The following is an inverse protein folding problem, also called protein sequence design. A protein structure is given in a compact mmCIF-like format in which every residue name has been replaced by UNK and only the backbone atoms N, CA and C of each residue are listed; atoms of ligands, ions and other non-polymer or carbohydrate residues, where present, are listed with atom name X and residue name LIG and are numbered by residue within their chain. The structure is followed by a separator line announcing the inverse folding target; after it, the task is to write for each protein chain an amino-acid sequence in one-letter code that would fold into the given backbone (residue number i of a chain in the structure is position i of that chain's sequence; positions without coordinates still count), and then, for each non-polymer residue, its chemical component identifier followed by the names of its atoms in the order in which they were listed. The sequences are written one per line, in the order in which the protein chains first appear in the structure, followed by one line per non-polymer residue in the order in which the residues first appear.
data_IF_587828123157
#
_entry.id   IF_587828123157
#
_cell.length_a   1.000
_cell.length_b   1.000
_cell.length_c   1.000
_cell.angle_alpha   90.00
_cell.angle_beta   90.00
_cell.angle_gamma   90.00
#
_symmetry.space_group_name_H-M   'P 1'
#
loop_
_entity.id
_entity.type
_entity.pdbx_description
1 polymer ?
#
# COMPACT_ATOMS: atom_id res chain seq x y z
N UNK A 1 10.38 22.73 13.26
CA UNK A 1 10.94 21.90 14.42
C UNK A 1 12.45 22.08 14.69
N UNK A 2 12.80 21.27 16.21
CA UNK A 2 14.30 21.26 16.09
C UNK A 2 14.75 20.42 14.93
N UNK A 3 16.20 20.71 14.49
CA UNK A 3 16.95 20.13 13.17
C UNK A 3 16.87 18.67 13.57
N UNK A 4 17.23 17.69 15.03
CA UNK A 4 17.45 16.78 15.20
C UNK A 4 16.06 15.96 14.85
N UNK A 5 14.71 16.41 15.55
CA UNK A 5 13.76 16.37 15.25
C UNK A 5 13.17 16.06 13.91
N UNK A 6 14.02 17.53 12.74
CA UNK A 6 13.45 17.11 11.09
C UNK A 6 14.10 16.05 11.08
N UNK A 7 15.59 15.52 11.16
CA UNK A 7 16.04 14.36 10.89
C UNK A 7 15.80 13.41 10.89
N UNK A 8 14.86 13.31 12.30
CA UNK A 8 14.06 12.03 12.57
C UNK A 8 13.07 11.97 12.22
N UNK A 9 11.95 12.63 11.81
CA UNK A 9 11.16 12.41 11.08
C UNK A 9 11.43 12.35 10.11
N UNK A 10 12.60 12.81 8.26
CA UNK A 10 13.00 12.70 7.72
C UNK A 10 13.34 10.90 7.28
N UNK A 11 13.66 10.57 8.71
CA UNK A 11 14.26 9.09 8.70
C UNK A 11 13.08 8.11 8.53
N UNK A 12 12.37 8.60 9.63
CA UNK A 12 11.17 7.98 9.89
C UNK A 12 10.25 7.54 8.46
N UNK A 13 9.94 8.75 7.89
CA UNK A 13 9.27 8.70 6.18
C UNK A 13 10.03 7.53 6.05
N UNK A 14 11.53 8.05 5.36
CA UNK A 14 11.91 7.01 4.48
C UNK A 14 11.87 5.53 4.99
N UNK A 15 11.59 5.33 6.40
CA UNK A 15 11.72 3.73 6.63
C UNK A 15 10.40 3.21 6.80
N UNK A 16 9.34 4.16 6.79
CA UNK A 16 8.02 3.87 6.56
C UNK A 16 7.66 3.70 4.62
N UNK A 17 7.95 3.96 3.86
CA UNK A 17 7.98 4.49 2.59
C UNK A 17 7.06 5.64 2.38
N UNK A 18 7.23 6.36 3.07
CA UNK A 18 6.30 7.23 3.21
C UNK A 18 7.07 8.73 2.62
N UNK A 19 8.03 8.68 3.11
CA UNK A 19 8.73 10.11 2.23
C UNK A 19 8.12 10.93 0.67
N UNK A 20 8.05 10.04 0.04
CA UNK A 20 8.00 10.56 -1.72
C UNK A 20 6.19 10.53 -1.52
N UNK A 21 5.03 10.06 -0.45
CA UNK A 21 3.87 10.46 -0.77
C UNK A 21 3.24 12.10 0.42
N UNK A 22 4.29 12.28 1.22
CA UNK A 22 4.24 12.91 2.09
C UNK A 22 4.51 14.24 1.47
N UNK A 23 5.52 14.25 0.84
CA UNK A 23 5.81 15.25 -0.03
C UNK A 23 5.18 15.96 -1.14
N UNK A 24 4.33 14.85 -1.76
CA UNK A 24 3.48 14.92 -2.74
C UNK A 24 2.47 15.79 -2.55
N UNK A 25 1.68 14.86 -1.58
CA UNK A 25 0.60 15.41 -0.42
C UNK A 25 0.80 16.52 -0.24
N UNK A 26 1.57 17.14 0.27
CA UNK A 26 2.11 18.61 1.21
C UNK A 26 1.97 19.44 -0.01
N UNK A 27 2.57 18.81 -1.16
CA UNK A 27 2.67 19.91 -2.08
C UNK A 27 1.23 20.31 -3.22
N UNK A 28 0.16 19.34 -2.71
CA UNK A 28 -1.02 19.42 -3.33
C UNK A 28 -2.39 19.77 -2.43
N UNK A 29 -2.32 19.20 -1.21
CA UNK A 29 -3.30 19.60 -0.38
C UNK A 29 -2.80 20.35 0.94
N UNK A 30 -1.54 21.01 1.19
CA UNK A 30 -1.36 22.30 2.03
C UNK A 30 -2.16 22.63 2.89
N UNK A 31 -2.31 23.21 3.46
CA UNK A 31 -3.04 23.93 4.44
C UNK A 31 -2.42 25.36 3.69
N UNK A 32 -3.67 26.27 3.33
CA UNK A 32 -3.27 27.65 3.04
C UNK A 32 -2.15 28.37 3.78
N UNK A 33 -2.29 28.46 4.99
CA UNK A 33 -1.23 29.42 6.27
C UNK A 33 0.37 28.01 6.05
N UNK A 34 0.22 27.23 5.93
CA UNK A 34 2.17 26.70 5.93
C UNK A 34 2.56 27.11 4.17
N UNK A 35 3.75 26.87 4.67
CA UNK A 35 5.01 27.17 3.74
C UNK A 35 4.89 26.78 2.42
N UNK A 36 4.81 26.87 1.25
CA UNK A 36 5.01 26.72 0.06
C UNK A 36 6.11 25.19 -0.08
N UNK A 37 6.80 25.57 0.51
CA UNK A 37 8.12 24.13 0.54
C UNK A 37 7.49 23.44 1.98
N UNK A 38 7.60 22.35 1.71
CA UNK A 38 7.87 21.18 3.02
C UNK A 38 9.20 21.61 3.95
N UNK A 39 10.48 22.27 3.31
CA UNK A 39 11.43 22.30 4.52
C UNK A 39 11.83 23.70 4.97
N UNK A 40 10.57 24.03 4.44
CA UNK A 40 10.37 25.40 5.24
C UNK A 40 9.27 25.13 6.30
N UNK A 41 8.25 24.37 6.16
CA UNK A 41 7.27 23.98 7.30
C UNK A 41 7.78 22.96 8.08
N UNK A 42 8.77 22.27 7.70
CA UNK A 42 9.08 21.21 8.68
C UNK A 42 9.96 22.06 9.76
N UNK A 43 10.88 23.72 9.54
CA UNK A 43 11.27 24.53 10.13
C UNK A 43 10.35 25.45 11.28
N UNK A 44 9.34 25.03 11.10
CA UNK A 44 8.37 26.17 11.71
C UNK A 44 7.31 25.27 12.37
N UNK A 45 6.60 24.25 11.85
CA UNK A 45 5.73 23.55 13.07
C UNK A 45 5.88 22.70 13.84
N UNK A 46 5.71 22.34 14.94
CA UNK A 46 6.14 21.79 16.06
C UNK A 46 6.56 20.11 15.69
N UNK A 47 7.21 19.70 16.52
CA UNK A 47 6.85 18.21 16.36
C UNK A 47 6.21 17.58 16.48
N UNK A 48 4.99 17.27 17.02
CA UNK A 48 3.68 17.01 17.69
C UNK A 48 2.93 17.21 16.50
N UNK A 49 1.91 16.58 16.04
CA UNK A 49 1.30 16.69 15.10
C UNK A 49 1.67 17.07 13.33
N UNK A 50 3.14 16.98 13.52
CA UNK A 50 3.61 17.44 11.58
C UNK A 50 2.68 17.07 10.68
N UNK A 51 2.16 15.25 10.75
CA UNK A 51 1.28 15.02 9.65
C UNK A 51 -0.06 15.75 9.43
N UNK A 52 -0.87 15.51 10.40
CA UNK A 52 -2.43 16.17 10.39
C UNK A 52 -2.15 17.57 10.20
N UNK A 53 -1.14 18.70 10.79
CA UNK A 53 -0.84 19.94 10.49
C UNK A 53 -0.13 19.99 8.96
N UNK A 54 0.13 18.91 7.99
CA UNK A 54 1.02 19.39 7.02
C UNK A 54 0.07 19.73 6.24
N UNK A 55 -1.24 18.86 5.85
CA UNK A 55 -2.24 18.83 4.39
C UNK A 55 -3.03 18.35 4.66
N UNK A 56 -4.60 19.08 4.07
CA UNK A 56 -5.86 18.35 4.27
C UNK A 56 -5.84 17.03 3.89
N UNK A 57 -6.17 15.96 4.66
CA UNK A 57 -6.37 14.41 3.82
C UNK A 57 -7.58 13.83 2.67
N UNK A 58 -7.46 13.77 1.93
CA UNK A 58 -8.59 13.21 0.34
C UNK A 58 -8.94 12.34 0.54
N UNK A 59 -10.48 12.66 1.21
CA UNK A 59 -11.12 11.56 1.36
C UNK A 59 -11.15 10.71 -0.07
N UNK A 60 -10.78 10.63 -0.96
CA UNK A 60 -11.07 10.00 -2.02
C UNK A 60 -9.54 9.29 -2.56
N UNK A 61 -8.25 9.32 -1.78
CA UNK A 61 -7.33 8.05 -1.81
C UNK A 61 -7.82 7.56 -0.98
N UNK A 62 -8.33 6.36 -1.37
CA UNK A 62 -9.03 4.97 -0.70
C UNK A 62 -7.48 4.25 -0.11
N UNK A 63 -6.72 4.21 -0.75
CA UNK A 63 -5.16 3.52 0.11
C UNK A 63 -4.61 4.37 0.79
N UNK A 64 -4.63 5.73 0.94
CA UNK A 64 -3.90 6.53 1.45
C UNK A 64 -4.57 7.97 2.43
N UNK A 65 -6.00 7.97 2.45
CA UNK A 65 -7.04 8.13 3.56
C UNK A 65 -6.48 8.62 4.88
N UNK A 66 -7.22 9.19 5.69
CA UNK A 66 -7.46 9.80 6.82
C UNK A 66 -6.61 8.63 7.76
N UNK A 67 -7.28 7.32 7.51
CA UNK A 67 -6.80 6.32 8.83
C UNK A 67 -5.28 6.18 8.48
N UNK A 68 -4.93 6.36 7.15
CA UNK A 68 -3.53 5.71 6.99
C UNK A 68 -2.63 6.70 7.53
N UNK A 69 -2.99 8.77 7.37
CA UNK A 69 -2.25 9.22 7.25
C UNK A 69 -2.51 9.52 9.15
N UNK A 70 -3.43 9.35 10.04
CA UNK A 70 -3.72 9.15 11.39
C UNK A 70 -2.86 8.08 11.97
N UNK A 71 -2.61 6.74 11.05
CA UNK A 71 -2.23 5.73 11.59
C UNK A 71 -0.21 5.87 11.75
N UNK A 72 0.26 6.54 10.69
CA UNK A 72 1.40 7.12 10.51
C UNK A 72 2.14 8.61 11.60
N UNK A 73 0.80 8.95 11.71
CA UNK A 73 1.32 10.43 12.70
C UNK A 73 1.24 9.60 14.41
N UNK A 74 0.60 8.28 14.73
CA UNK A 74 0.39 8.08 16.02
C UNK A 74 1.59 7.19 15.96
N UNK A 75 2.40 6.57 15.18
CA UNK A 75 3.46 5.90 15.07
C UNK A 75 5.25 6.88 14.81
N UNK A 76 4.86 7.87 14.27
CA UNK A 76 5.57 9.11 14.77
C UNK A 76 5.64 9.99 15.92
N UNK A 77 4.73 9.91 16.84
CA UNK A 77 4.39 10.16 18.16
C UNK A 77 4.91 9.06 18.97
N UNK A 78 5.00 8.08 18.43
CA UNK A 78 5.74 6.58 19.79
C UNK A 78 7.11 7.11 19.76
N UNK A 79 7.60 6.71 18.14
CA UNK A 79 9.05 7.31 17.91
C UNK A 79 9.57 8.21 18.28
N UNK A 80 8.97 9.45 18.46
CA UNK A 80 9.53 10.84 19.01
C UNK A 80 9.32 10.85 20.56
N UNK A 81 8.53 9.84 21.19
CA UNK A 81 8.42 9.70 22.72
C UNK A 81 9.69 8.98 22.95
N UNK A 82 9.41 7.69 22.55
CA UNK A 82 10.67 6.76 22.32
C UNK A 82 12.52 7.60 22.24
N UNK A 83 12.14 8.43 21.07
CA UNK A 83 13.40 9.25 21.22
C UNK A 83 13.87 10.36 22.45
N UNK A 84 13.05 10.82 23.12
CA UNK A 84 12.98 11.39 24.22
C UNK A 84 13.43 11.26 25.21
N UNK A 85 12.87 10.14 25.33
CA UNK A 85 12.88 9.29 26.69
C UNK A 85 14.33 8.62 26.79
N UNK A 86 14.72 8.13 25.41
CA UNK A 86 15.90 7.21 26.02
C UNK A 86 17.36 8.05 25.06
N UNK A 87 17.52 9.11 25.38
CA UNK A 87 17.93 10.73 25.30
C UNK A 87 20.03 9.78 25.08
N UNK A 88 20.14 8.64 25.47
CA UNK A 88 21.35 8.06 25.03
C UNK A 88 21.42 7.33 23.27
N UNK A 89 20.33 7.36 23.19
CA UNK A 89 20.17 6.99 21.40
C UNK A 89 20.64 8.54 20.47
N UNK A 90 20.74 9.34 20.86
CA UNK A 90 20.78 10.60 20.09
C UNK A 90 22.31 11.28 20.58
N UNK A 91 22.85 10.79 21.52
CA UNK A 91 23.87 11.51 22.14
C UNK A 91 25.06 10.44 21.06
N UNK A 92 24.58 9.67 20.18
CA UNK A 92 25.81 9.27 19.30
C UNK A 92 25.61 9.78 17.78
N UNK A 93 24.71 10.50 17.32
CA UNK A 93 24.86 10.89 16.10
C UNK A 93 25.68 12.22 16.38
N UNK A 94 26.63 11.91 15.79
CA UNK A 94 27.37 13.34 15.27
C UNK A 94 26.65 14.21 14.55
N UNK A 95 26.93 15.76 15.50
CA UNK A 95 25.85 16.87 14.99
C UNK A 95 25.87 17.07 13.42
N UNK A 96 27.42 16.70 13.18
CA UNK A 96 26.84 17.34 11.57
C UNK A 96 26.75 16.27 10.38
N UNK A 97 26.52 15.34 11.20
CA UNK A 97 25.95 14.58 9.92
C UNK A 97 23.79 14.50 10.39
N UNK A 98 23.88 14.69 11.49
CA UNK A 98 22.47 15.64 11.87
C UNK A 98 21.85 16.40 11.01
N UNK A 99 22.65 17.39 11.08
CA UNK A 99 22.44 18.98 10.10
C UNK A 99 22.54 18.44 8.82
N UNK A 100 23.65 17.74 8.21
CA UNK A 100 23.64 17.45 6.70
C UNK A 100 22.27 16.86 6.25
N UNK A 101 21.77 15.59 7.43
CA UNK A 101 20.61 15.13 6.93
C UNK A 101 19.24 15.58 6.76
N UNK A 102 19.23 16.86 7.69
CA UNK A 102 17.89 17.33 8.28
C UNK A 102 18.16 18.46 6.96
N UNK A 103 19.15 18.73 6.56
CA UNK A 103 19.49 19.68 5.35
C UNK A 103 18.98 19.33 3.82
N UNK A 104 18.86 18.01 3.38
CA UNK A 104 18.68 17.11 2.93
C UNK A 104 17.20 17.00 2.52
N UNK A 105 16.78 17.78 0.92
CA UNK A 105 15.60 17.88 0.55
C UNK A 105 14.64 16.44 0.73
N UNK A 106 13.57 16.47 0.77
CA UNK A 106 12.36 15.11 0.81
C UNK A 106 12.72 14.90 -0.71
N UNK A 107 13.16 13.90 -1.24
CA UNK A 107 12.58 13.09 -2.07
C UNK A 107 11.10 14.14 -2.75
N UNK A 108 11.10 14.48 -4.08
CA UNK A 108 9.61 14.43 -4.27
C UNK A 108 9.28 13.62 -5.22
N UNK A 109 7.68 13.12 -5.30
CA UNK A 109 7.26 12.85 -6.29
C UNK A 109 7.00 13.53 -7.56
N UNK A 110 7.45 12.67 -8.30
CA UNK A 110 7.64 13.15 -9.95
C UNK A 110 6.25 12.13 -10.78
N UNK A 111 5.66 11.45 -9.79
CA UNK A 111 4.48 11.04 -10.98
C UNK A 111 3.40 11.73 -11.22
N UNK A 112 2.47 10.87 -11.97
CA UNK A 112 1.19 12.11 -12.77
C UNK A 112 0.52 12.93 -11.28
N UNK A 113 0.39 14.14 -11.25
CA UNK A 113 -0.42 14.97 -10.98
C UNK A 113 -1.87 14.16 -10.29
N UNK A 114 -2.46 13.63 -9.05
CA UNK A 114 -3.39 12.95 -8.60
C UNK A 114 -4.91 14.17 -9.44
N UNK A 115 -4.68 15.06 -10.32
CA UNK A 115 -5.89 15.72 -10.99
C UNK A 115 -6.78 14.80 -12.14
N UNK A 116 -7.72 14.26 -11.82
CA UNK A 116 -8.08 14.10 -12.27
C UNK A 116 -8.88 14.28 -13.43
N UNK A 117 -8.25 13.79 -14.95
CA UNK A 117 -8.67 14.64 -16.09
C UNK A 117 -10.51 14.40 -15.84
N UNK A 118 -11.10 15.43 -15.78
CA UNK A 118 -12.48 15.58 -15.96
C UNK A 118 -12.99 14.90 -16.79
N UNK A 119 -13.76 14.32 -16.67
CA UNK A 119 -14.37 13.32 -18.07
C UNK A 119 -15.27 14.55 -18.62
N UNK A 120 -14.86 14.57 -19.96
CA UNK A 120 -16.03 15.60 -21.05
C UNK A 120 -17.44 14.75 -21.30
N UNK A 121 -18.14 15.49 -21.00
CA UNK A 121 -19.63 14.74 -21.14
C UNK A 121 -19.67 14.08 -22.38
N UNK A 122 -20.33 13.14 -22.69
CA UNK A 122 -20.28 11.72 -23.42
C UNK A 122 -20.64 12.61 -25.12
N UNK A 123 -19.51 13.26 -25.53
CA UNK A 123 -19.96 13.58 -27.37
C UNK A 123 -20.30 12.14 -27.86
N UNK A 124 -21.54 12.16 -28.32
CA UNK A 124 -21.97 11.07 -29.48
C UNK A 124 -20.93 11.05 -30.57
N UNK A 125 -20.38 9.70 -30.32
CA UNK A 125 -19.35 8.60 -31.35
C UNK A 125 -20.43 8.53 -33.35
N UNK A 126 -20.39 9.70 -33.68
CA UNK A 126 -20.62 9.39 -35.10
C UNK A 126 -19.07 8.16 -35.81
N UNK A 127 -19.66 7.15 -35.93
CA UNK A 127 -18.54 6.46 -37.04
C UNK A 127 -17.97 7.00 -37.72
N UNK A 128 -16.93 7.02 -38.30
CA UNK A 128 -16.16 7.63 -39.48
C UNK A 128 -15.57 6.58 -39.67
N UNK A 129 -15.17 5.67 -40.91
CA UNK A 129 -14.01 4.80 -40.95
C UNK A 129 -12.67 5.07 -41.05
N UNK A 130 -11.86 4.18 -40.95
CA UNK A 130 -10.07 4.13 -40.13
C UNK A 130 -10.12 3.70 -42.16
N UNK A 131 -9.10 4.80 -42.14
CA UNK A 131 -8.08 4.95 -43.58
C UNK A 131 -7.21 5.82 -43.61
N UNK A 132 -5.95 5.62 -43.76
CA UNK A 132 -4.79 6.30 -43.65
C UNK A 132 -3.32 6.57 -42.82
N UNK A 133 -2.90 4.92 -42.90
CA UNK A 133 -1.35 5.40 -42.18
C UNK A 133 -1.13 6.04 -42.66
N UNK A 134 -0.56 7.18 -41.67
CA UNK A 134 0.65 8.34 -41.67
C UNK A 134 2.13 8.03 -42.41
N UNK A 135 2.85 8.98 -43.15
CA UNK A 135 4.06 8.98 -43.70
C UNK A 135 4.84 8.33 -42.58
N UNK A 136 4.42 9.00 -41.12
CA UNK A 136 5.79 8.73 -39.89
C UNK A 136 5.43 6.85 -39.53
N UNK A 137 4.88 6.22 -40.40
CA UNK A 137 5.26 4.90 -40.31
C UNK A 137 6.10 4.37 -41.38
N UNK A 138 6.27 4.82 -42.39
CA UNK A 138 7.50 4.42 -43.58
C UNK A 138 8.84 4.90 -42.76
N UNK A 139 9.52 5.27 -41.81
CA UNK A 139 10.33 5.48 -40.85
C UNK A 139 10.91 4.50 -40.28
N UNK A 140 9.74 3.49 -39.89
CA UNK A 140 9.96 2.63 -38.86
C UNK A 140 9.93 1.17 -39.74
N UNK A 141 10.39 1.00 -41.07
CA UNK A 141 10.21 -0.27 -42.01
C UNK A 141 11.62 -0.59 -41.65
N UNK A 142 12.43 -0.61 -41.02
CA UNK A 142 13.66 -0.89 -40.57
C UNK A 142 13.92 -1.74 -39.46
N UNK A 143 13.15 -1.30 -38.81
CA UNK A 143 13.02 -1.71 -37.44
C UNK A 143 12.33 -3.24 -36.82
N UNK A 144 13.37 -4.05 -36.54
CA UNK A 144 12.27 -5.32 -36.14
C UNK A 144 12.28 -5.09 -34.72
N UNK A 145 10.83 -4.59 -34.50
CA UNK A 145 10.20 -4.52 -33.45
C UNK A 145 10.19 -5.55 -32.01
N UNK A 146 11.29 -5.97 -30.88
CA UNK A 146 10.69 -7.35 -30.21
C UNK A 146 9.36 -6.97 -29.07
N UNK A 147 8.28 -8.34 -29.94
CA UNK A 147 7.26 -8.21 -29.13
C UNK A 147 7.35 -8.48 -27.42
N UNK A 148 7.67 -7.11 -26.64
CA UNK A 148 8.08 -7.51 -25.32
C UNK A 148 6.76 -8.11 -24.80
N UNK A 149 5.95 -9.22 -24.53
CA UNK A 149 4.68 -9.78 -24.00
C UNK A 149 4.61 -9.41 -22.40
N UNK A 150 4.09 -7.84 -22.58
CA UNK A 150 3.68 -8.18 -21.28
C UNK A 150 3.37 -9.03 -20.39
N UNK A 151 4.14 -9.72 -19.30
CA UNK A 151 4.15 -10.28 -18.46
C UNK A 151 2.36 -10.39 -18.16
N UNK A 152 1.27 -11.16 -18.58
CA UNK A 152 -0.20 -10.85 -17.98
C UNK A 152 0.19 -11.95 -17.22
N UNK A 153 0.36 -11.09 -15.76
CA UNK A 153 -0.29 -11.75 -14.31
C UNK A 153 -1.49 -12.31 -14.16
N UNK A 154 -1.60 -13.96 -14.16
CA UNK A 154 -2.84 -14.41 -15.03
C UNK A 154 -3.53 -13.87 -13.47
N UNK A 155 -4.38 -13.17 -13.99
CA UNK A 155 -6.42 -12.93 -13.14
C UNK A 155 -6.37 -14.57 -12.48
N UNK A 156 -6.20 -14.20 -11.25
CA UNK A 156 -7.25 -15.62 -10.20
C UNK A 156 -8.52 -15.55 -10.08
N UNK A 157 -8.89 -17.08 -10.79
CA UNK A 157 -10.63 -17.22 -10.39
C UNK A 157 -11.65 -16.85 -9.29
N UNK A 158 -12.60 -16.68 -9.14
CA UNK A 158 -13.77 -16.76 -8.09
C UNK A 158 -12.75 -17.48 -6.87
N UNK A 159 -12.33 -18.57 -7.45
CA UNK A 159 -12.27 -19.75 -5.80
C UNK A 159 -10.84 -19.98 -5.53
N UNK A 160 -10.31 -19.44 -6.47
CA UNK A 160 -8.75 -19.38 -6.00
C UNK A 160 -8.17 -18.02 -5.24
N UNK A 161 -6.68 -18.51 -4.72
CA UNK A 161 -6.56 -17.90 -3.75
C UNK A 161 -4.58 -17.94 -4.32
N UNK A 162 -3.63 -16.89 -4.19
CA UNK A 162 -2.37 -17.14 -4.68
C UNK A 162 -1.53 -16.55 -3.67
N UNK A 163 -0.44 -17.57 -3.61
CA UNK A 163 0.62 -17.44 -2.17
C UNK A 163 1.40 -16.84 -3.37
N UNK A 164 2.72 -15.80 -2.76
CA UNK A 164 3.65 -15.25 -3.80
C UNK A 164 5.17 -15.32 -2.67
N UNK A 165 6.07 -16.03 -2.39
CA UNK A 165 7.16 -15.93 -2.26
C UNK A 165 8.37 -15.34 -2.29
N UNK A 166 8.30 -15.04 -3.35
CA UNK A 166 9.57 -14.24 -4.65
C UNK A 166 9.57 -13.44 -4.24
N UNK A 167 8.55 -12.12 -4.16
CA UNK A 167 8.60 -10.86 -3.84
C UNK A 167 8.96 -10.50 -2.50
N UNK A 168 7.63 -10.83 -1.57
CA UNK A 168 6.79 -10.47 -0.56
C UNK A 168 6.13 -11.39 0.33
N UNK A 169 6.11 -12.58 0.21
CA UNK A 169 5.29 -13.79 0.73
C UNK A 169 3.79 -12.97 1.15
N UNK A 170 3.10 -13.00 0.13
CA UNK A 170 2.09 -12.35 -0.03
C UNK A 170 0.86 -13.30 -0.23
N UNK A 171 -0.31 -13.23 0.57
CA UNK A 171 -1.67 -14.19 0.23
C UNK A 171 -2.34 -13.34 -0.55
N UNK A 172 -2.75 -13.73 -1.93
CA UNK A 172 -3.88 -12.71 -2.27
C UNK A 172 -4.66 -13.18 -2.62
N UNK A 173 -6.10 -12.75 -2.02
CA UNK A 173 -7.27 -13.59 -2.58
C UNK A 173 -8.18 -12.77 -3.70
N UNK A 174 -8.54 -13.74 -4.45
CA UNK A 174 -9.75 -13.36 -6.10
C UNK A 174 -10.43 -12.14 -5.59
N UNK A 175 -10.95 -11.79 -6.38
CA UNK A 175 -11.59 -10.00 -6.50
C UNK A 175 -13.32 -10.50 -5.68
N UNK A 176 -13.77 -11.63 -6.17
CA UNK A 176 -15.09 -11.83 -5.31
C UNK A 176 -14.89 -12.00 -3.71
N UNK A 177 -13.65 -12.72 -3.52
CA UNK A 177 -13.76 -13.12 -2.10
C UNK A 177 -13.49 -11.30 -1.40
N UNK A 178 -12.52 -10.92 -1.80
CA UNK A 178 -12.18 -9.19 -1.72
C UNK A 178 -13.17 -8.64 -1.59
N UNK A 179 -14.32 -8.56 -2.31
CA UNK A 179 -15.19 -7.52 -2.65
C UNK A 179 -15.99 -8.16 -1.14
N UNK A 180 -16.29 -9.48 -0.95
CA UNK A 180 -17.17 -9.81 0.19
C UNK A 180 -16.52 -9.29 1.77
N UNK A 181 -15.22 -9.37 1.58
CA UNK A 181 -14.42 -9.26 2.92
C UNK A 181 -14.15 -7.66 3.22
N UNK A 182 -14.12 -6.96 2.02
CA UNK A 182 -14.74 -5.01 1.95
C UNK A 182 -16.07 -4.86 2.65
N UNK A 183 -16.84 -5.44 2.10
CA UNK A 183 -18.29 -5.17 2.30
C UNK A 183 -18.15 -5.25 4.12
N UNK A 184 -17.98 -6.52 4.20
CA UNK A 184 -18.29 -6.70 5.66
C UNK A 184 -17.51 -5.94 6.78
N UNK A 185 -16.12 -5.01 6.50
CA UNK A 185 -15.67 -4.45 7.14
C UNK A 185 -14.90 -5.29 8.32
N UNK A 186 -14.78 -6.44 8.00
CA UNK A 186 -13.75 -6.84 8.67
C UNK A 186 -11.93 -6.81 8.82
N UNK A 187 -10.99 -6.46 9.72
CA UNK A 187 -10.17 -5.95 9.79
C UNK A 187 -8.97 -7.10 9.24
N UNK A 188 -9.32 -8.15 10.06
CA UNK A 188 -8.15 -9.38 11.25
C UNK A 188 -8.68 -10.41 10.49
N UNK A 189 -7.50 -11.22 10.21
CA UNK A 189 -7.66 -13.05 9.94
C UNK A 189 -6.72 -13.84 10.58
N UNK A 190 -7.86 -14.87 11.03
CA UNK A 190 -7.01 -15.83 12.05
C UNK A 190 -7.16 -16.76 10.86
N UNK A 191 -5.98 -17.95 11.35
CA UNK A 191 -6.11 -19.48 10.42
C UNK A 191 -6.39 -20.41 11.44
N UNK A 192 -6.95 -21.30 11.26
CA UNK A 192 -7.81 -22.59 11.72
C UNK A 192 -7.12 -23.48 10.96
N UNK A 193 -6.95 -24.62 11.89
CA UNK A 193 -7.59 -25.68 11.26
C UNK A 193 -8.61 -26.92 11.87
N UNK A 194 -9.47 -27.26 11.78
CA UNK A 194 -10.07 -28.78 12.68
C UNK A 194 -9.74 -29.98 12.25
N UNK A 195 -8.96 -30.37 12.71
CA UNK A 195 -8.44 -31.95 13.30
C UNK A 195 -7.74 -32.70 12.44
N UNK A 196 -8.22 -33.36 11.94
CA UNK A 196 -7.32 -34.23 10.68
C UNK A 196 -7.39 -33.99 9.40
N UNK A 197 -8.57 -32.78 9.10
CA UNK A 197 -8.97 -32.61 7.67
C UNK A 197 -7.63 -31.11 7.08
N UNK A 198 -7.35 -32.03 5.96
CA UNK A 198 -5.97 -31.52 4.99
C UNK A 198 -6.97 -30.05 4.22
N UNK A 199 -7.60 -29.21 5.41
CA UNK A 199 -7.91 -27.94 4.96
C UNK A 199 -7.59 -27.08 6.01
N UNK A 200 -7.05 -25.86 5.53
CA UNK A 200 -7.23 -24.64 6.44
C UNK A 200 -8.67 -23.80 6.55
N UNK A 201 -8.84 -23.37 7.22
CA UNK A 201 -10.06 -22.44 7.70
C UNK A 201 -9.25 -20.72 7.92
N UNK A 202 -10.12 -19.93 7.28
CA UNK A 202 -9.80 -18.59 7.28
C UNK A 202 -10.69 -17.38 7.96
N UNK A 203 -10.94 -17.34 8.53
CA UNK A 203 -11.52 -16.53 10.02
C UNK A 203 -11.50 -14.86 9.62
N UNK A 204 -12.01 -14.26 8.98
CA UNK A 204 -11.76 -13.01 9.32
C UNK A 204 -13.01 -12.03 10.19
N UNK A 205 -12.59 -11.05 11.06
CA UNK A 205 -13.07 -10.93 12.03
C UNK A 205 -12.75 -9.77 12.33
N UNK A 206 -13.41 -8.76 13.50
CA UNK A 206 -12.49 -7.70 14.13
C UNK A 206 -11.81 -8.09 15.80
N UNK A 207 -11.62 -9.61 15.24
CA UNK A 207 -10.21 -9.95 16.68
C UNK A 207 -9.11 -9.32 16.72
N UNK A 208 -8.39 -8.56 16.99
CA UNK A 208 -6.97 -7.93 17.07
C UNK A 208 -5.97 -8.92 17.12
N UNK A 209 -6.11 -10.05 17.63
CA UNK A 209 -5.21 -11.45 18.21
C UNK A 209 -5.10 -11.84 16.92
N UNK A 210 -5.89 -11.11 15.54
CA UNK A 210 -5.44 -11.73 13.96
C UNK A 210 -4.44 -11.17 13.47
N UNK A 211 -4.39 -11.37 12.16
CA UNK A 211 -3.01 -10.77 11.11
C UNK A 211 -4.51 -9.96 10.53
N UNK A 212 -3.79 -8.91 10.52
CA UNK A 212 -4.55 -7.58 9.71
C UNK A 212 -4.02 -7.41 7.88
N UNK A 213 -4.98 -7.59 7.49
CA UNK A 213 -4.98 -7.44 5.99
C UNK A 213 -4.83 -6.23 5.30
N UNK A 214 -4.56 -6.35 4.15
CA UNK A 214 -4.61 -5.14 3.25
C UNK A 214 -5.45 -4.66 1.84
N UNK A 215 -5.90 -3.44 1.52
CA UNK A 215 -6.27 -3.88 -0.20
C UNK A 215 -5.39 -3.52 -1.35
N UNK A 216 -4.72 -3.99 -2.61
CA UNK A 216 -4.79 -3.72 -3.25
C UNK A 216 -4.94 -3.54 -4.51
N UNK A 217 -5.47 -2.79 -5.16
CA UNK A 217 -5.87 -2.64 -6.71
C UNK A 217 -7.61 -3.42 -6.63
N UNK A 218 -7.98 -3.94 -5.83
CA UNK A 218 -9.23 -4.09 -5.86
C UNK A 218 -9.31 -5.97 -4.77
N UNK A 219 -7.81 -6.22 -4.43
CA UNK A 219 -7.36 -7.81 -4.11
C UNK A 219 -7.48 -7.55 -2.71
N UNK A 220 -7.77 -8.42 -1.44
CA UNK A 220 -7.46 -8.20 -0.14
C UNK A 220 -6.24 -9.40 -0.16
N UNK A 221 -5.05 -8.64 0.47
CA UNK A 221 -3.77 -9.12 0.65
C UNK A 221 -3.23 -9.23 2.20
N UNK A 222 -2.42 -10.24 2.37
CA UNK A 222 -1.75 -10.80 3.65
C UNK A 222 -0.27 -10.68 3.35
N UNK A 223 0.32 -9.80 3.80
CA UNK A 223 2.08 -10.41 3.51
C UNK A 223 2.38 -10.35 5.33
N UNK A 224 2.10 -11.92 5.17
CA UNK A 224 3.20 -12.31 6.03
C UNK A 224 3.90 -13.65 5.90
N UNK A 225 5.13 -13.52 6.34
CA UNK A 225 6.37 -14.61 5.50
C UNK A 225 6.06 -15.84 6.76
N UNK A 226 5.40 -16.13 8.06
CA UNK A 226 4.82 -16.81 8.81
C UNK A 226 3.63 -17.82 8.43
N UNK A 227 3.19 -16.84 8.14
CA UNK A 227 1.56 -17.46 7.40
C UNK A 227 2.06 -17.78 6.37
N UNK A 228 2.43 -17.71 5.14
CA UNK A 228 2.47 -18.02 3.90
C UNK A 228 3.36 -19.46 3.44
N UNK A 229 4.78 -19.48 4.65
CA UNK A 229 5.43 -20.50 5.34
C UNK A 229 4.62 -21.33 5.80
N UNK A 230 3.63 -21.69 6.27
CA UNK A 230 2.90 -22.12 7.38
C UNK A 230 2.14 -23.01 6.23
N UNK A 231 1.52 -22.20 5.51
CA UNK A 231 0.34 -22.46 4.58
C UNK A 231 0.81 -23.41 3.45
N UNK A 232 1.94 -23.07 2.90
CA UNK A 232 2.76 -23.86 1.79
C UNK A 232 3.51 -25.26 3.02
N UNK A 233 4.01 -25.10 3.28
CA UNK A 233 4.13 -26.49 4.30
C UNK A 233 3.00 -27.39 4.60
N UNK A 234 1.64 -27.02 4.94
CA UNK A 234 0.61 -27.57 5.50
C UNK A 234 0.06 -28.49 4.18
N UNK A 235 0.32 -27.45 2.92
CA UNK A 235 -0.43 -28.27 1.84
C UNK A 235 1.07 -28.99 0.36
N UNK A 236 2.29 -28.89 1.24
CA UNK A 236 3.39 -29.58 0.80
C UNK A 236 3.86 -29.10 -0.77
N UNK A 237 3.22 -27.46 -0.66
CA UNK A 237 3.78 -26.87 -2.24
C UNK A 237 5.16 -26.53 -2.11
N UNK A 238 6.10 -26.34 -2.86
CA UNK A 238 7.17 -25.70 -3.61
C UNK A 238 7.13 -25.01 -4.47
N UNK A 239 7.32 -23.82 -4.74
CA UNK A 239 7.79 -23.05 -5.57
C UNK A 239 7.42 -21.38 -5.58
N UNK A 240 7.31 -20.52 -5.86
CA UNK A 240 7.71 -18.78 -6.08
C UNK A 240 6.67 -18.82 -5.84
N UNK A 241 5.81 -19.39 -6.91
CA UNK A 241 4.05 -18.72 -6.57
C UNK A 241 3.18 -19.75 -6.63
N UNK A 242 1.97 -20.08 -5.77
CA UNK A 242 1.41 -20.98 -6.00
C UNK A 242 -0.04 -20.58 -5.89
N UNK A 243 -1.17 -21.28 -6.38
CA UNK A 243 -2.85 -20.82 -6.32
C UNK A 243 -3.27 -22.28 -5.66
N UNK A 244 -4.25 -21.78 -4.88
CA UNK A 244 -4.80 -22.68 -4.07
C UNK A 244 -6.52 -22.42 -4.20
N UNK A 245 -7.50 -23.63 -4.10
CA UNK A 245 -8.91 -23.44 -4.15
C UNK A 245 -9.20 -22.72 -2.40
N UNK A 246 -10.49 -22.00 -2.86
CA UNK A 246 -11.04 -20.86 -1.61
C UNK A 246 -12.13 -21.62 -2.27
N UNK A 247 -13.25 -22.23 -0.96
CA UNK A 247 -14.66 -22.24 -0.82
C UNK A 247 -15.57 -20.57 -0.79
N UNK A 248 -16.56 -20.85 -0.79
CA UNK A 248 -17.50 -20.01 -0.48
C UNK A 248 -17.22 -19.89 0.71
N UNK A 249 -18.19 -18.72 1.33
CA UNK A 249 -18.19 -17.80 2.49
C UNK A 249 -19.61 -19.15 3.31
N UNK A 250 -18.60 -20.01 4.21
CA UNK A 250 -19.39 -21.17 5.28
C UNK A 250 -20.23 -20.71 6.23
N UNK A 251 -19.91 -19.64 6.80
CA UNK A 251 -20.41 -18.78 7.62
C UNK A 251 -20.98 -17.64 7.67
N UNK A 252 -21.93 -16.85 7.21
CA UNK A 252 -22.39 -15.82 7.16
C UNK A 252 -22.77 -14.57 8.13
N UNK A 253 -22.00 -14.48 9.61
CA UNK A 253 -21.98 -13.56 10.54
C UNK A 253 -21.76 -12.15 10.20
N UNK A 254 -22.56 -11.19 10.76
CA UNK A 254 -22.43 -9.97 10.67
C UNK A 254 -20.54 -9.69 11.47
N UNK A 255 -20.06 -10.76 12.09
CA UNK A 255 -19.50 -10.34 12.90
C UNK A 255 -17.75 -11.26 12.53
N UNK A 256 -18.11 -12.45 11.34
CA UNK A 256 -17.55 -13.14 10.72
C UNK A 256 -17.62 -13.74 9.40
N UNK A 257 -16.69 -13.80 9.01
CA UNK A 257 -16.49 -14.79 7.41
C UNK A 257 -15.51 -15.86 7.53
N UNK A 258 -16.07 -17.04 7.06
CA UNK A 258 -15.27 -18.28 7.34
C UNK A 258 -15.36 -18.97 5.96
N UNK A 259 -13.57 -18.66 5.76
CA UNK A 259 -13.71 -19.69 4.37
C UNK A 259 -12.91 -21.12 4.53
N UNK A 260 -12.93 -22.21 3.39
CA UNK A 260 -12.19 -23.20 3.76
C UNK A 260 -11.01 -23.25 2.47
N UNK A 261 -10.01 -23.57 2.76
CA UNK A 261 -8.54 -23.54 2.05
C UNK A 261 -8.29 -24.82 1.57
N UNK A 262 -8.42 -25.27 0.28
CA UNK A 262 -7.69 -26.50 0.06
C UNK A 262 -6.99 -26.71 -1.32
N UNK A 263 -6.19 -28.03 -1.61
CA UNK A 263 -5.15 -27.52 -2.35
C UNK A 263 -5.37 -28.01 -3.59
#
# INVERSE_FOLDING_TARGET
MKVANIYLFKQFLTEKGAEKMFSGMYRQYAFPDNPTSVEDYLKEVDSDNVISNAFKFPENLIQYGPDYWFGLEKAWEKRLKDATENSNVYGAYAANKVAKMASKPLEMWNGPSFERKKKPAPEEATTTPRNGATEEQQVLSGFKFFDIKKSTTRRLKDDEISINTRSSNCLTFNKTVSDEIRKSKLQYMQVGQLGEEKALFFIFSNDENGIPHKYNDSNTIICNKALVTRINKFFEREGDYNVFHISKNMAKSKDYLTYKITK
#
